data_IF_096787743654
#
_entry.id   IF_096787743654
#
_cell.length_a   1.000
_cell.length_b   1.000
_cell.length_c   1.000
_cell.angle_alpha   90.00
_cell.angle_beta   90.00
_cell.angle_gamma   90.00
#
_symmetry.space_group_name_H-M   'P 1'
#
loop_
_entity.id
_entity.type
_entity.pdbx_description
1 polymer ?
#
# COMPACT_ATOMS: atom_id res chain seq x y z
N UNK A 1 -27.41 13.85 -19.80
CA UNK A 1 -26.76 13.73 -18.23
C UNK A 1 -27.41 12.32 -17.66
N UNK A 2 -26.01 11.49 -17.92
CA UNK A 2 -25.70 10.19 -18.12
C UNK A 2 -26.17 9.85 -16.29
N UNK A 3 -27.62 8.81 -15.53
CA UNK A 3 -26.87 8.42 -14.38
C UNK A 3 -25.78 7.16 -14.57
N UNK A 4 -25.09 7.55 -14.01
CA UNK A 4 -24.14 6.31 -13.77
C UNK A 4 -22.47 6.76 -13.79
N UNK A 5 -22.17 8.03 -14.21
CA UNK A 5 -20.82 8.54 -13.69
C UNK A 5 -20.27 9.53 -12.48
N UNK A 6 -21.25 9.15 -11.58
CA UNK A 6 -20.63 9.46 -10.25
C UNK A 6 -19.70 8.39 -10.19
N UNK A 7 -18.33 8.79 -10.63
CA UNK A 7 -17.05 7.98 -9.50
C UNK A 7 -17.72 7.95 -8.31
N UNK A 8 -17.88 6.49 -7.64
CA UNK A 8 -18.42 6.88 -6.56
C UNK A 8 -17.03 7.18 -5.80
N UNK A 9 -16.86 8.23 -5.69
CA UNK A 9 -16.45 8.95 -4.72
C UNK A 9 -15.48 8.55 -3.08
N UNK A 10 -16.92 7.76 -3.04
CA UNK A 10 -17.02 6.75 -1.83
C UNK A 10 -16.39 5.55 -1.89
N UNK A 11 -15.37 5.25 -2.64
CA UNK A 11 -14.77 4.29 -2.89
C UNK A 11 -12.88 4.36 -2.22
N UNK A 12 -12.84 4.14 -1.26
CA UNK A 12 -11.38 4.36 -0.95
C UNK A 12 -10.83 3.08 -0.70
N UNK A 13 -9.22 2.90 -1.38
CA UNK A 13 -8.27 1.94 -1.46
C UNK A 13 -7.30 2.17 -0.47
N UNK A 14 -6.92 1.32 0.07
CA UNK A 14 -5.23 1.21 0.61
C UNK A 14 -4.43 0.05 -0.10
N UNK A 15 -2.81 0.50 -0.50
CA UNK A 15 -2.29 0.23 -1.55
C UNK A 15 -1.31 -1.01 -0.04
N UNK A 16 -1.13 -1.88 0.09
CA UNK A 16 -0.51 -2.29 0.97
C UNK A 16 1.05 -3.15 0.43
N UNK A 17 1.57 -2.45 0.10
CA UNK A 17 3.15 -2.85 -0.17
C UNK A 17 4.83 -3.78 0.73
N UNK A 18 4.21 -3.79 1.79
CA UNK A 18 4.82 -4.52 3.00
C UNK A 18 4.12 -5.17 3.88
N UNK A 19 4.37 -4.80 5.44
CA UNK A 19 3.78 -5.70 6.32
C UNK A 19 2.34 -6.11 6.34
N UNK A 20 1.42 -4.93 5.77
CA UNK A 20 -0.05 -4.58 5.38
C UNK A 20 -0.25 -5.63 4.78
N UNK A 21 0.49 -6.62 3.87
CA UNK A 21 0.06 -7.39 3.10
C UNK A 21 -0.35 -8.62 3.79
N UNK A 22 0.18 -8.78 4.93
CA UNK A 22 -0.44 -10.03 5.58
C UNK A 22 -0.34 -9.73 6.61
N UNK A 23 -0.75 -8.13 7.43
CA UNK A 23 -0.94 -7.75 8.93
C UNK A 23 -1.55 -6.35 8.65
N UNK A 24 -2.98 -5.83 7.84
CA UNK A 24 -3.33 -4.51 7.65
C UNK A 24 -3.15 -3.82 9.05
N UNK A 25 -4.00 -4.56 9.75
CA UNK A 25 -4.25 -3.79 11.26
C UNK A 25 -5.46 -2.65 11.07
N UNK A 26 -6.11 -3.10 10.22
CA UNK A 26 -7.58 -1.95 10.05
C UNK A 26 -8.35 -3.06 9.34
N UNK A 27 -9.63 -2.95 9.41
CA UNK A 27 -10.98 -3.71 8.34
C UNK A 27 -11.24 -3.26 7.34
N UNK A 28 -11.17 -4.06 6.79
CA UNK A 28 -11.52 -4.34 5.43
C UNK A 28 -12.81 -4.37 4.56
N UNK A 29 -13.69 -4.25 3.65
CA UNK A 29 -13.93 -4.79 3.20
C UNK A 29 -14.23 -5.81 2.11
N UNK A 30 -13.45 -5.86 1.40
CA UNK A 30 -12.70 -6.35 0.02
C UNK A 30 -11.16 -6.51 0.22
N UNK A 31 -10.13 -7.72 -0.43
CA UNK A 31 -8.82 -7.18 -0.58
C UNK A 31 -8.90 -8.12 -1.92
N UNK A 32 -8.13 -7.20 -2.61
CA UNK A 32 -7.79 -7.72 -4.18
C UNK A 32 -6.29 -8.00 -4.31
N UNK A 33 -5.63 -8.34 -5.25
CA UNK A 33 -4.25 -8.47 -5.48
C UNK A 33 -4.19 -7.38 -6.95
N UNK A 34 -3.16 -6.50 -6.24
CA UNK A 34 -2.45 -4.84 -7.35
C UNK A 34 -1.28 -4.90 -8.01
N UNK A 35 -1.21 -4.92 -9.41
CA UNK A 35 -0.07 -4.35 -9.81
C UNK A 35 0.40 -2.70 -9.72
N UNK A 36 1.53 -2.24 -9.33
CA UNK A 36 1.88 -1.11 -9.69
C UNK A 36 2.89 -1.06 -11.00
N UNK A 37 2.98 0.02 -11.55
CA UNK A 37 4.13 0.23 -12.59
C UNK A 37 4.81 1.32 -12.38
N UNK A 38 6.10 1.37 -13.14
CA UNK A 38 7.28 2.05 -12.71
C UNK A 38 7.60 2.01 -11.27
N UNK A 39 7.36 0.82 -10.38
CA UNK A 39 8.01 0.89 -8.92
C UNK A 39 8.22 -0.94 -8.43
N UNK A 40 9.40 -0.34 -8.13
CA UNK A 40 9.51 -2.29 -7.17
C UNK A 40 9.82 -2.28 -5.73
N UNK A 41 9.40 -3.28 -4.93
CA UNK A 41 9.76 -3.36 -3.74
C UNK A 41 11.10 -3.48 -3.57
N UNK A 42 11.41 -2.70 -2.72
CA UNK A 42 12.72 -2.60 -2.07
C UNK A 42 13.43 -2.22 -0.68
N UNK A 43 14.05 -2.61 0.02
CA UNK A 43 14.76 -2.63 1.25
C UNK A 43 14.91 -1.13 1.26
N UNK A 44 14.52 -0.19 1.36
CA UNK A 44 14.82 1.04 0.81
C UNK A 44 14.53 2.56 2.03
N UNK A 45 13.30 2.21 3.35
CA UNK A 45 13.12 2.70 4.08
C UNK A 45 14.55 2.68 5.35
N UNK A 46 14.78 3.23 5.74
CA UNK A 46 15.47 3.62 7.32
C UNK A 46 14.18 3.50 8.05
N UNK A 47 14.43 2.57 9.06
CA UNK A 47 13.57 2.27 10.29
C UNK A 47 14.97 2.36 11.55
N UNK A 48 14.17 3.14 12.74
CA UNK A 48 14.76 3.40 13.74
C UNK A 48 14.05 2.72 15.48
N UNK A 49 13.12 2.28 15.02
CA UNK A 49 12.17 1.74 16.10
C UNK A 49 11.67 0.23 16.03
N UNK A 50 11.46 0.46 14.57
CA UNK A 50 10.78 -1.29 14.38
C UNK A 50 11.79 -2.63 14.18
N UNK A 51 12.58 -2.32 12.41
CA UNK A 51 13.35 -3.14 12.84
C UNK A 51 14.98 -2.61 12.91
N UNK A 52 15.21 -1.95 13.70
CA UNK A 52 16.40 -1.42 13.99
C UNK A 52 16.06 -0.47 15.28
N UNK A 53 17.57 0.68 15.26
CA UNK A 53 17.69 1.48 16.70
C UNK A 53 18.17 2.92 16.42
N UNK A 54 18.40 4.13 17.09
CA UNK A 54 19.32 5.16 16.33
C UNK A 54 19.80 4.76 16.34
N UNK A 55 21.22 3.89 16.69
CA UNK A 55 22.84 3.68 16.73
C UNK A 55 22.90 2.76 16.05
N UNK A 56 21.69 2.08 15.19
CA UNK A 56 22.12 0.85 14.10
C UNK A 56 20.45 0.76 13.34
N UNK A 57 20.60 1.67 12.58
CA UNK A 57 19.01 1.36 11.87
C UNK A 57 19.07 0.51 10.81
N UNK A 58 17.31 -0.01 10.89
CA UNK A 58 17.47 -0.80 9.66
C UNK A 58 17.03 -0.82 8.68
N UNK A 59 16.78 -1.61 7.65
CA UNK A 59 15.58 -1.54 6.60
C UNK A 59 14.56 -2.35 6.09
N UNK A 60 13.63 -1.55 6.25
CA UNK A 60 12.52 -1.89 5.66
C UNK A 60 11.60 -1.99 4.00
N UNK A 61 10.65 -2.50 3.93
CA UNK A 61 10.35 -2.35 2.62
C UNK A 61 9.90 -1.11 2.34
N UNK A 62 10.00 -0.40 1.35
CA UNK A 62 9.33 0.80 0.12
C UNK A 62 9.33 0.21 -1.09
N UNK A 63 8.52 1.61 -1.89
CA UNK A 63 8.18 1.17 -2.95
C UNK A 63 9.37 2.06 -3.47
N UNK A 64 10.67 2.13 -4.29
CA UNK A 64 11.69 2.54 -4.92
C UNK A 64 11.04 2.65 -6.69
N UNK A 65 11.15 4.02 -6.77
CA UNK A 65 11.25 4.50 -8.36
C UNK A 65 12.14 4.02 -9.49
N UNK A 66 11.49 3.02 -10.51
CA UNK A 66 12.61 2.97 -11.36
C UNK A 66 11.44 2.29 -12.55
N UNK A 67 12.32 2.59 -13.82
CA UNK A 67 11.97 2.06 -14.77
C UNK A 67 12.73 1.35 -15.71
N UNK A 68 12.41 0.23 -16.48
CA UNK A 68 11.19 -0.85 -16.44
C UNK A 68 11.16 -1.44 -14.89
N UNK A 69 9.95 -1.24 -14.11
CA UNK A 69 9.75 -1.84 -12.98
C UNK A 69 8.19 -2.21 -13.03
N UNK A 70 7.81 -3.16 -12.34
CA UNK A 70 6.73 -3.79 -11.70
C UNK A 70 5.84 -4.33 -10.72
N UNK A 71 5.57 -4.37 -9.86
CA UNK A 71 5.01 -4.85 -8.42
C UNK A 71 3.78 -5.54 -7.93
N UNK A 72 3.62 -6.19 -7.62
CA UNK A 72 2.75 -6.98 -6.59
C UNK A 72 2.25 -6.27 -5.71
N UNK A 73 0.95 -5.99 -5.37
CA UNK A 73 0.68 -5.61 -4.05
C UNK A 73 -0.82 -5.86 -3.38
N UNK A 74 -1.22 -5.83 -2.50
CA UNK A 74 -2.50 -6.14 -2.11
C UNK A 74 -3.39 -4.85 -1.58
N UNK A 75 -4.25 -4.56 -2.49
CA UNK A 75 -5.25 -3.51 -2.22
C UNK A 75 -6.57 -3.99 -1.61
N UNK A 76 -6.86 -3.24 -0.50
CA UNK A 76 -7.88 -3.27 -0.18
C UNK A 76 -8.56 -1.93 0.51
N UNK A 77 -9.96 -2.51 -0.16
CA UNK A 77 -11.08 -1.25 -0.13
C UNK A 77 -11.56 -1.09 1.62
N UNK A 78 -12.05 0.03 1.35
CA UNK A 78 -12.15 0.44 3.29
C UNK A 78 -13.99 0.87 3.08
N UNK A 79 -14.35 0.35 4.13
CA UNK A 79 -15.73 0.92 4.53
C UNK A 79 -16.00 2.35 4.63
N UNK A 80 -16.77 3.17 4.14
CA UNK A 80 -17.34 4.65 4.15
C UNK A 80 -17.40 5.14 5.68
N UNK A 81 -16.72 5.70 6.57
CA UNK A 81 -16.87 6.67 7.34
C UNK A 81 -15.83 5.88 8.46
N UNK A 82 -14.72 5.39 7.63
CA UNK A 82 -13.56 5.09 8.64
C UNK A 82 -12.61 6.37 7.98
N UNK A 83 -12.23 7.45 8.37
CA UNK A 83 -11.66 8.32 8.17
C UNK A 83 -10.98 8.50 9.31
#
# INVERSE_FOLDING_TARGET
MIPGLACDMDEFWVFGYGSLMWNPGFEFMERAEALVYGYRRSLCVRSFVHRGTRDNPGLVLGLDRGAPAAAWLSAFRLKNGMR
#
